data_IF_589618744206
#
_entry.id   IF_589618744206
#
_cell.length_a   1.000
_cell.length_b   1.000
_cell.length_c   1.000
_cell.angle_alpha   90.00
_cell.angle_beta   90.00
_cell.angle_gamma   90.00
#
_symmetry.space_group_name_H-M   'P 1'
#
loop_
_entity.id
_entity.type
_entity.pdbx_description
1 polymer ?
#
# COMPACT_ATOMS: atom_id res chain seq x y z
N UNK A 1 -9.11 -2.38 26.42
CA UNK A 1 -8.40 -2.38 24.83
C UNK A 1 -7.10 -2.26 25.40
N UNK A 2 -5.61 -3.68 24.87
CA UNK A 2 -4.48 -3.29 25.18
C UNK A 2 -3.94 -1.90 24.91
N UNK A 3 -3.25 -1.84 25.60
CA UNK A 3 -1.96 -0.24 25.07
C UNK A 3 -1.31 -0.81 24.31
N UNK A 4 -1.13 0.04 22.86
CA UNK A 4 -0.16 0.05 22.28
C UNK A 4 1.02 0.14 22.58
N UNK A 5 1.79 -1.57 22.71
CA UNK A 5 3.26 -1.61 23.14
C UNK A 5 3.72 -2.16 21.87
N UNK A 6 5.45 -1.82 21.65
CA UNK A 6 5.96 -2.44 21.20
C UNK A 6 6.17 -4.14 20.30
N UNK A 7 5.64 -4.65 21.96
CA UNK A 7 5.70 -6.55 21.76
C UNK A 7 4.27 -6.39 21.19
N UNK A 8 3.22 -5.78 21.50
CA UNK A 8 2.03 -6.05 20.67
C UNK A 8 1.95 -5.79 19.36
N UNK A 9 2.43 -4.83 18.86
CA UNK A 9 3.10 -4.48 17.13
C UNK A 9 3.82 -5.19 16.75
N UNK A 10 5.08 -5.41 17.41
CA UNK A 10 5.88 -6.66 16.69
C UNK A 10 4.89 -7.84 16.29
N UNK A 11 4.33 -8.29 17.33
CA UNK A 11 3.45 -9.72 17.21
C UNK A 11 2.44 -9.29 16.05
N UNK A 12 1.94 -8.47 16.00
CA UNK A 12 0.56 -7.79 15.07
C UNK A 12 1.14 -7.87 13.76
N UNK A 13 2.26 -7.49 13.53
CA UNK A 13 3.34 -7.13 12.28
C UNK A 13 3.85 -8.86 11.87
N UNK A 14 4.61 -9.63 12.43
CA UNK A 14 4.38 -11.10 12.27
C UNK A 14 3.56 -11.93 12.11
N UNK A 15 2.40 -11.88 12.59
CA UNK A 15 0.94 -12.48 11.98
C UNK A 15 0.68 -11.81 10.33
N UNK A 16 0.85 -10.82 10.33
CA UNK A 16 0.25 -10.17 9.15
C UNK A 16 1.56 -10.26 7.86
N UNK A 17 2.58 -10.97 8.15
CA UNK A 17 3.93 -11.07 7.39
C UNK A 17 3.78 -12.65 6.56
N UNK A 18 2.85 -13.16 7.28
CA UNK A 18 1.94 -14.58 6.91
C UNK A 18 1.48 -14.35 5.72
N UNK A 19 0.59 -13.23 5.32
CA UNK A 19 -0.20 -12.68 4.19
C UNK A 19 0.56 -12.33 2.63
N UNK A 20 2.25 -11.38 3.03
CA UNK A 20 3.10 -11.68 1.89
C UNK A 20 3.27 -11.91 1.01
N UNK A 21 3.30 -11.51 -0.19
CA UNK A 21 3.86 -12.34 -1.37
C UNK A 21 5.36 -12.91 -0.96
N UNK A 22 5.42 -14.18 -1.83
CA UNK A 22 6.64 -14.91 -1.41
C UNK A 22 7.40 -14.48 -3.01
N UNK A 23 8.83 -14.87 -2.73
CA UNK A 23 9.66 -14.67 -3.71
C UNK A 23 9.03 -15.79 -4.98
N UNK A 24 8.48 -16.69 -4.57
CA UNK A 24 7.77 -17.51 -6.46
C UNK A 24 6.59 -17.11 -6.47
N UNK A 25 5.40 -16.58 -5.13
CA UNK A 25 4.45 -15.98 -6.51
C UNK A 25 4.93 -14.64 -6.68
N UNK A 26 6.13 -13.74 -6.71
CA UNK A 26 6.56 -12.41 -7.63
C UNK A 26 6.83 -13.54 -8.71
N UNK A 27 7.80 -14.61 -8.89
CA UNK A 27 8.44 -14.78 -9.76
C UNK A 27 7.32 -15.29 -10.81
N UNK A 28 6.37 -15.98 -10.37
CA UNK A 28 5.46 -16.86 -11.30
C UNK A 28 4.67 -15.66 -11.93
N UNK A 29 3.77 -14.18 -11.30
CA UNK A 29 3.38 -13.49 -12.18
C UNK A 29 4.66 -12.41 -12.87
N UNK A 30 6.19 -12.57 -12.45
CA UNK A 30 6.46 -11.78 -13.46
C UNK A 30 7.00 -12.90 -15.06
N UNK A 31 7.31 -13.80 -14.67
CA UNK A 31 6.76 -15.05 -15.99
C UNK A 31 5.70 -15.09 -16.69
N UNK A 32 4.58 -14.66 -16.09
CA UNK A 32 3.33 -15.17 -16.79
C UNK A 32 2.50 -13.44 -17.60
N UNK A 33 1.14 -13.84 -17.77
CA UNK A 33 0.51 -12.68 -18.08
C UNK A 33 -0.47 -12.35 -17.08
N UNK A 34 -0.70 -10.84 -17.70
CA UNK A 34 -1.40 -9.96 -16.47
C UNK A 34 -2.16 -10.83 -15.54
N UNK A 35 -3.24 -11.65 -16.68
CA UNK A 35 -4.17 -12.50 -16.01
C UNK A 35 -3.69 -13.71 -14.82
N UNK A 36 -2.37 -14.01 -15.32
CA UNK A 36 -2.21 -15.42 -14.34
C UNK A 36 -1.43 -14.46 -12.99
N UNK A 37 -1.06 -13.30 -13.35
CA UNK A 37 -0.91 -12.55 -12.06
C UNK A 37 -1.95 -11.94 -11.53
N UNK A 38 -3.27 -11.70 -11.66
CA UNK A 38 -4.45 -11.63 -10.95
C UNK A 38 -4.44 -12.62 -10.28
N UNK A 39 -4.90 -13.86 -11.13
CA UNK A 39 -4.79 -14.99 -10.27
C UNK A 39 -4.43 -14.98 -9.22
N UNK A 40 -3.02 -15.14 -9.04
CA UNK A 40 -1.80 -14.97 -8.07
C UNK A 40 -2.66 -14.30 -6.98
N UNK A 41 -2.81 -12.86 -7.38
CA UNK A 41 -3.18 -11.92 -6.41
C UNK A 41 -4.67 -12.29 -5.67
N UNK A 42 -5.27 -12.79 -5.91
CA UNK A 42 -6.90 -13.15 -5.79
C UNK A 42 -6.24 -14.40 -4.93
N UNK A 43 -5.94 -14.98 -5.40
CA UNK A 43 -5.71 -16.74 -4.52
C UNK A 43 -5.19 -15.56 -2.94
N UNK A 44 -3.91 -14.95 -3.46
CA UNK A 44 -3.77 -14.58 -1.86
C UNK A 44 -4.66 -13.78 -1.30
N UNK A 45 -5.58 -13.39 -1.83
CA UNK A 45 -6.64 -12.55 -0.85
C UNK A 45 -6.46 -10.96 -0.97
N UNK A 46 -5.27 -10.46 -1.97
CA UNK A 46 -4.66 -9.40 -1.87
C UNK A 46 -5.75 -7.89 -2.37
N UNK A 47 -6.11 -7.28 -2.04
CA UNK A 47 -6.78 -5.96 -2.17
C UNK A 47 -8.43 -5.84 -1.56
N UNK A 48 -8.41 -7.18 -1.31
CA UNK A 48 -9.95 -7.68 -0.99
C UNK A 48 -10.90 -7.15 -1.78
N UNK A 49 -11.06 -7.89 -3.28
CA UNK A 49 -11.86 -7.61 -4.43
C UNK A 49 -11.87 -9.14 -4.92
N UNK A 50 -13.01 -10.01 -4.49
CA UNK A 50 -12.97 -11.31 -4.49
C UNK A 50 -12.95 -11.37 -6.36
N UNK A 51 -14.05 -10.14 -6.99
CA UNK A 51 -14.36 -10.34 -8.43
C UNK A 51 -13.28 -9.41 -9.12
N UNK A 52 -12.25 -9.15 -8.57
CA UNK A 52 -11.20 -7.88 -9.40
C UNK A 52 -11.03 -8.90 -11.00
N UNK A 53 -11.08 -7.65 -11.94
CA UNK A 53 -10.51 -8.25 -13.12
C UNK A 53 -8.78 -7.52 -13.62
N UNK A 54 -8.21 -7.98 -14.30
CA UNK A 54 -7.11 -7.02 -14.74
C UNK A 54 -6.91 -5.22 -14.60
N UNK A 55 -8.50 -4.61 -14.77
CA UNK A 55 -7.93 -3.10 -14.92
C UNK A 55 -8.82 -2.65 -13.11
N UNK A 56 -8.71 -3.55 -12.22
CA UNK A 56 -8.92 -3.49 -10.94
C UNK A 56 -7.51 -3.68 -10.37
N UNK A 57 -6.32 -3.88 -10.98
CA UNK A 57 -5.07 -4.09 -10.50
C UNK A 57 -4.35 -3.14 -9.43
N UNK A 58 -4.47 -1.79 -10.27
CA UNK A 58 -3.73 -0.48 -9.62
C UNK A 58 -4.53 -0.18 -8.11
N UNK A 59 -5.81 -0.63 -8.62
CA UNK A 59 -7.38 -0.14 -7.38
C UNK A 59 -6.87 -0.87 -6.03
N UNK A 60 -6.16 -2.51 -6.30
CA UNK A 60 -6.19 -3.48 -5.29
C UNK A 60 -5.16 -3.29 -4.96
N UNK A 61 -3.92 -2.24 -5.12
CA UNK A 61 -2.68 -2.64 -4.92
C UNK A 61 -2.91 -0.95 -4.08
N UNK A 62 -3.46 -0.32 -4.71
CA UNK A 62 -3.71 1.54 -3.92
C UNK A 62 -4.29 0.81 -2.72
N UNK A 63 -5.11 -0.24 -2.49
CA UNK A 63 -6.14 -0.42 -1.39
C UNK A 63 -5.17 -0.74 -0.04
N UNK A 64 -4.09 -1.96 -0.63
CA UNK A 64 -3.12 -2.86 0.33
C UNK A 64 -2.92 -1.65 1.27
N UNK A 65 -2.06 -0.80 -0.09
CA UNK A 65 -1.19 -0.10 0.00
C UNK A 65 -1.59 1.12 1.36
N UNK A 66 -2.89 1.49 1.01
CA UNK A 66 -3.71 2.65 2.29
C UNK A 66 -3.96 1.62 3.66
N UNK A 67 -4.96 0.43 3.40
CA UNK A 67 -4.84 -0.65 4.34
C UNK A 67 -3.88 -0.57 5.43
N UNK A 68 -2.39 -0.80 4.69
CA UNK A 68 -1.21 -1.21 5.37
C UNK A 68 -0.69 0.05 5.96
N UNK A 69 -0.87 1.12 5.91
CA UNK A 69 -0.26 2.78 6.48
C UNK A 69 -1.20 2.78 7.27
N UNK A 70 -2.48 2.70 7.32
CA UNK A 70 -3.46 2.65 8.05
C UNK A 70 -3.38 1.43 9.24
N UNK A 71 -3.01 0.37 9.24
CA UNK A 71 -2.45 -0.56 9.99
C UNK A 71 -1.42 -0.50 11.19
N UNK A 72 -0.64 0.51 10.54
CA UNK A 72 0.96 0.75 10.70
C UNK A 72 0.53 2.32 12.36
N UNK A 73 -0.37 3.12 12.16
CA UNK A 73 -0.71 3.73 12.50
C UNK A 73 -1.38 3.14 13.46
N UNK A 74 -2.09 2.75 13.40
CA UNK A 74 -3.36 2.11 14.44
C UNK A 74 -2.59 1.15 15.88
N UNK A 75 -1.27 0.41 15.26
CA UNK A 75 -0.86 -0.64 15.98
C UNK A 75 0.51 0.22 16.92
N UNK A 76 0.72 1.24 15.99
CA UNK A 76 2.19 2.33 16.50
C UNK A 76 2.11 2.70 18.35
N UNK A 77 2.70 2.57 19.08
CA UNK A 77 2.94 3.13 20.37
C UNK A 77 2.99 4.50 20.32
N UNK A 78 4.11 5.00 19.50
CA UNK A 78 4.03 6.67 18.95
C UNK A 78 4.03 6.77 17.30
N UNK A 79 2.49 7.19 17.18
CA UNK A 79 2.79 7.17 15.44
C UNK A 79 3.72 8.22 14.86
N UNK A 80 3.94 9.25 15.96
CA UNK A 80 4.85 10.75 15.16
C UNK A 80 6.04 9.80 14.95
N UNK A 81 6.59 8.33 14.93
CA UNK A 81 8.07 8.14 14.74
C UNK A 81 7.65 6.83 13.67
N UNK A 82 6.67 6.03 13.27
CA UNK A 82 5.99 5.35 12.25
C UNK A 82 5.71 6.53 11.28
N UNK A 83 4.96 7.10 11.73
CA UNK A 83 4.38 8.22 10.67
C UNK A 83 5.93 9.15 9.38
N UNK A 84 6.86 8.87 9.82
CA UNK A 84 8.04 9.00 9.23
C UNK A 84 8.20 8.10 7.76
N UNK A 85 7.55 7.11 8.23
CA UNK A 85 7.98 6.03 7.30
C UNK A 85 7.25 6.03 5.79
N UNK A 86 5.98 6.84 6.74
CA UNK A 86 4.96 6.88 5.55
C UNK A 86 5.13 8.46 4.76
N UNK A 87 5.69 9.17 5.15
CA UNK A 87 6.19 10.49 4.29
C UNK A 87 7.15 10.51 2.94
N UNK A 88 7.78 9.39 2.67
CA UNK A 88 8.04 8.76 1.31
C UNK A 88 7.28 8.94 0.65
N UNK A 89 5.93 8.29 0.67
CA UNK A 89 4.68 8.35 0.04
C UNK A 89 4.70 9.68 -0.16
N UNK A 90 4.39 10.79 0.53
CA UNK A 90 3.99 11.90 0.16
C UNK A 90 5.24 12.96 0.05
N UNK A 91 6.21 12.36 -0.03
CA UNK A 91 7.25 13.42 -1.07
C UNK A 91 7.18 12.84 -2.17
N UNK A 92 6.99 11.53 -2.80
CA UNK A 92 6.64 10.96 -4.05
C UNK A 92 5.34 11.91 -4.80
N UNK A 93 4.56 12.01 -4.02
CA UNK A 93 3.01 12.61 -4.08
C UNK A 93 3.34 14.23 -4.81
N UNK A 94 3.82 14.54 -3.78
CA UNK A 94 4.51 16.18 -3.88
C UNK A 94 5.26 16.46 -5.50
N UNK A 95 6.39 15.37 -5.39
CA UNK A 95 7.02 15.60 -6.53
C UNK A 95 6.43 15.19 -7.93
N UNK A 96 5.45 14.38 -8.11
CA UNK A 96 4.02 14.24 -8.88
C UNK A 96 3.49 14.98 -9.49
N UNK A 97 2.75 15.84 -8.19
CA UNK A 97 2.05 17.40 -7.97
C UNK A 97 2.98 18.23 -8.53
N UNK A 98 4.16 18.58 -8.01
CA UNK A 98 4.88 20.08 -9.23
C UNK A 98 5.26 19.86 -10.46
N UNK A 99 5.58 18.01 -10.93
CA UNK A 99 6.21 17.88 -12.16
C UNK A 99 4.36 18.42 -13.36
N UNK A 100 3.77 17.77 -12.75
CA UNK A 100 2.21 17.64 -13.35
C UNK A 100 2.11 19.19 -13.58
N UNK A 101 2.02 20.16 -12.31
CA UNK A 101 2.04 21.50 -12.84
C UNK A 101 2.91 22.82 -14.21
N UNK A 102 4.54 22.07 -13.92
CA UNK A 102 5.52 22.34 -14.91
C UNK A 102 4.93 21.96 -16.10
N UNK A 103 4.26 20.70 -16.12
CA UNK A 103 4.60 19.82 -18.18
C UNK A 103 2.78 20.28 -18.05
N UNK A 104 1.71 21.11 -17.50
CA UNK A 104 0.69 21.31 -17.62
C UNK A 104 -0.20 19.87 -18.01
N UNK A 105 0.16 18.91 -17.10
CA UNK A 105 -0.97 18.27 -16.93
C UNK A 105 -1.87 17.64 -15.51
N UNK A 106 -3.32 17.69 -16.25
CA UNK A 106 -4.36 17.55 -15.74
C UNK A 106 -4.57 16.40 -14.08
N UNK A 107 -3.80 15.34 -14.39
CA UNK A 107 -4.16 14.52 -13.92
C UNK A 107 -2.79 13.86 -13.88
N UNK A 108 -2.45 13.55 -12.41
CA UNK A 108 -1.43 12.41 -12.14
C UNK A 108 -1.35 11.23 -10.89
N UNK A 109 -1.22 10.30 -11.73
CA UNK A 109 -1.61 8.65 -10.31
C UNK A 109 -0.84 9.11 -9.36
N UNK A 110 -1.47 9.54 -8.09
CA UNK A 110 -1.29 9.50 -6.71
C UNK A 110 -0.95 8.40 -5.99
N UNK A 111 -0.19 8.14 -5.31
CA UNK A 111 0.43 6.67 -4.53
C UNK A 111 -0.58 6.95 -2.99
N UNK A 112 -1.47 6.02 -2.18
CA UNK A 112 -2.08 5.85 -1.31
C UNK A 112 -0.92 5.66 -0.01
N UNK A 113 -1.67 5.98 0.93
CA UNK A 113 -0.49 5.24 2.08
C UNK A 113 0.41 6.13 2.89
N UNK A 114 -0.09 7.55 2.09
CA UNK A 114 0.99 8.57 2.93
C UNK A 114 0.17 9.44 4.35
N UNK A 115 0.63 10.24 5.09
CA UNK A 115 0.37 11.40 5.78
C UNK A 115 -1.23 11.98 5.49
N UNK A 116 -0.55 12.17 4.27
CA UNK A 116 -1.71 13.89 3.66
C UNK A 116 -2.60 13.46 2.44
N UNK A 117 -3.78 13.71 2.79
CA UNK A 117 -4.44 13.90 1.54
C UNK A 117 -4.30 14.34 0.10
N UNK A 118 -4.27 14.22 -1.05
CA UNK A 118 -3.42 14.82 -2.40
C UNK A 118 -3.86 16.53 -2.02
N UNK A 119 -5.38 16.80 -1.47
CA UNK A 119 -5.61 17.80 -1.66
C UNK A 119 -5.00 18.70 -0.23
N UNK A 120 -3.99 18.44 0.16
CA UNK A 120 -2.95 19.04 1.32
C UNK A 120 -1.68 19.11 1.15
N UNK A 121 -1.73 18.46 -0.32
CA UNK A 121 -0.45 18.55 -0.51
C UNK A 121 0.18 19.74 -2.11
#
# INVERSE_FOLDING_TARGET
MQQPSCAYACARISALENGLLDRRAVKRMADGSLEDAMRVLLDARYGNLPDATASDCERMIENVRAEAAREIRAISPKPELTDLFLLETDVHNLKLLIKARLLEQAEVPLLLGGLYEPEQL
#
